data_IF_600106180514
#
_entry.id   IF_600106180514
#
_cell.length_a   1.000
_cell.length_b   1.000
_cell.length_c   1.000
_cell.angle_alpha   90.00
_cell.angle_beta   90.00
_cell.angle_gamma   90.00
#
_symmetry.space_group_name_H-M   'P 1'
#
loop_
_entity.id
_entity.type
_entity.pdbx_description
1 polymer ?
#
# COMPACT_ATOMS: atom_id res chain seq x y z
N UNK A 1 13.85 11.69 -8.24
CA UNK A 1 12.67 10.54 -8.92
C UNK A 1 12.52 9.29 -8.30
N UNK A 2 13.46 8.60 -8.77
CA UNK A 2 13.58 7.33 -8.94
C UNK A 2 12.89 6.39 -7.30
N UNK A 3 12.60 7.35 -6.15
CA UNK A 3 12.38 6.91 -4.43
C UNK A 3 11.04 7.17 -4.73
N UNK A 4 10.02 7.67 -5.49
CA UNK A 4 8.95 8.62 -5.49
C UNK A 4 8.19 6.90 -6.30
N UNK A 5 8.69 6.43 -6.96
CA UNK A 5 7.90 5.48 -7.84
C UNK A 5 7.66 4.36 -6.59
N UNK A 6 9.09 4.18 -6.16
CA UNK A 6 8.67 3.04 -4.84
C UNK A 6 8.33 3.08 -3.82
N UNK A 7 8.50 4.39 -3.34
CA UNK A 7 7.00 4.73 -2.39
C UNK A 7 5.92 4.97 -2.82
N UNK A 8 5.56 5.10 -4.09
CA UNK A 8 4.04 4.67 -4.60
C UNK A 8 4.01 3.02 -4.48
N UNK A 9 4.78 2.68 -5.16
CA UNK A 9 4.35 0.78 -5.41
C UNK A 9 4.46 0.21 -3.71
N UNK A 10 5.33 0.18 -3.18
CA UNK A 10 5.36 0.18 -1.86
C UNK A 10 4.21 0.60 -1.09
N UNK A 11 3.31 1.36 -0.95
CA UNK A 11 2.37 1.96 -0.46
C UNK A 11 0.48 1.65 -1.19
N UNK A 12 0.91 1.21 -2.93
CA UNK A 12 -0.18 0.33 -3.37
C UNK A 12 -0.24 -0.90 -2.96
N UNK A 13 1.05 -1.49 -3.24
CA UNK A 13 1.33 -3.19 -2.83
C UNK A 13 0.45 -3.41 -1.14
N UNK A 14 1.16 -2.34 -0.30
CA UNK A 14 0.60 -2.80 1.31
C UNK A 14 -1.34 -2.51 1.07
N UNK A 15 -1.81 -1.44 0.47
CA UNK A 15 -2.65 -1.41 0.03
C UNK A 15 -3.61 -2.56 -0.63
N UNK A 16 -3.24 -2.75 -1.69
CA UNK A 16 -3.77 -4.30 -2.27
C UNK A 16 -3.33 -5.44 -1.30
N UNK A 17 -2.62 -5.56 -0.62
CA UNK A 17 -2.46 -6.90 0.38
C UNK A 17 -3.45 -6.99 1.24
N UNK A 18 -3.73 -5.62 1.96
CA UNK A 18 -4.76 -5.23 3.25
C UNK A 18 -6.34 -5.65 2.70
N UNK A 19 -6.13 -5.17 1.42
CA UNK A 19 -7.82 -5.14 0.98
C UNK A 19 -7.97 -6.70 0.06
N UNK A 20 -7.39 -8.01 0.41
CA UNK A 20 -7.63 -8.93 -0.89
C UNK A 20 -7.28 -8.52 -1.98
N UNK A 21 -6.04 -8.19 -2.51
CA UNK A 21 -5.81 -7.83 -3.90
C UNK A 21 -6.36 -6.66 -4.29
N UNK A 22 -6.80 -6.05 -3.58
CA UNK A 22 -7.50 -4.30 -4.21
C UNK A 22 -6.91 -3.27 -3.76
N UNK A 23 -5.64 -2.74 -4.32
CA UNK A 23 -5.34 -1.46 -4.11
C UNK A 23 -6.16 -0.19 -4.27
N UNK A 24 -6.55 1.03 -3.62
CA UNK A 24 -7.56 1.66 -3.58
C UNK A 24 -6.85 3.02 -3.61
N UNK A 25 -6.66 3.43 -5.23
CA UNK A 25 -6.19 5.11 -5.53
C UNK A 25 -6.07 6.07 -4.21
N UNK A 26 -7.20 5.95 -4.03
CA UNK A 26 -7.87 7.52 -2.53
C UNK A 26 -6.57 6.92 -1.39
N UNK A 27 -7.19 5.53 -1.10
CA UNK A 27 -6.13 5.33 0.23
C UNK A 27 -4.94 5.50 -0.03
N UNK A 28 -4.18 5.07 -1.15
CA UNK A 28 -2.79 4.81 -1.31
C UNK A 28 -2.59 6.27 -1.80
N UNK A 29 -2.89 7.51 -2.27
CA UNK A 29 -3.17 8.63 -2.24
C UNK A 29 -2.73 9.18 -1.12
N UNK A 30 -3.72 8.81 0.02
CA UNK A 30 -3.95 9.50 1.32
C UNK A 30 -2.50 9.68 2.31
N UNK A 31 -1.82 8.05 2.45
CA UNK A 31 -0.47 7.54 2.51
C UNK A 31 0.71 8.66 1.70
N UNK A 32 0.63 8.28 0.82
CA UNK A 32 1.46 8.90 -0.11
C UNK A 32 1.94 10.81 0.25
N UNK A 33 0.57 10.91 0.43
CA UNK A 33 0.53 12.82 0.25
C UNK A 33 1.00 12.71 1.68
N UNK A 34 0.47 11.87 3.30
CA UNK A 34 1.05 12.63 4.63
C UNK A 34 1.95 12.07 4.59
N UNK A 35 3.03 11.40 3.65
CA UNK A 35 4.43 11.17 3.87
C UNK A 35 5.20 11.85 3.07
N UNK A 36 4.81 12.52 2.02
CA UNK A 36 5.39 13.48 0.93
C UNK A 36 5.33 14.61 1.51
N UNK A 37 4.18 15.07 2.07
CA UNK A 37 3.93 16.81 2.77
C UNK A 37 5.13 16.91 3.68
N UNK A 38 5.70 15.66 4.36
CA UNK A 38 7.14 15.98 4.71
C UNK A 38 8.59 16.53 4.14
N UNK A 39 8.03 15.87 2.83
CA UNK A 39 9.18 16.03 1.98
C UNK A 39 9.02 17.83 0.94
N UNK A 40 7.73 18.20 0.95
CA UNK A 40 6.96 18.85 0.20
C UNK A 40 6.87 18.83 -1.02
N UNK A 41 6.52 17.12 -1.54
CA UNK A 41 6.26 17.52 -2.46
C UNK A 41 5.02 17.42 -3.35
N UNK A 42 4.20 17.87 -4.63
CA UNK A 42 2.92 18.84 -4.96
C UNK A 42 2.22 17.27 -5.42
N UNK A 43 0.73 17.05 -4.70
CA UNK A 43 0.31 16.08 -4.97
C UNK A 43 -0.43 16.18 -6.34
N UNK A 44 -0.28 16.92 -7.07
CA UNK A 44 -0.33 16.74 -8.88
C UNK A 44 0.48 16.43 -9.35
N UNK A 45 1.58 15.87 -8.68
CA UNK A 45 2.66 15.51 -9.86
C UNK A 45 2.24 14.10 -9.54
N UNK A 46 2.30 13.45 -8.39
CA UNK A 46 1.78 12.50 -7.66
C UNK A 46 0.96 11.68 -8.39
N UNK A 47 -0.29 12.50 -8.07
CA UNK A 47 -1.64 12.21 -9.18
C UNK A 47 -1.59 10.93 -10.09
N UNK A 48 -0.59 10.94 -11.51
CA UNK A 48 -0.39 10.51 -12.42
C UNK A 48 0.48 9.25 -12.32
N UNK A 49 1.14 9.16 -11.27
CA UNK A 49 2.38 8.06 -10.94
C UNK A 49 1.48 7.22 -9.93
N UNK A 50 0.50 7.21 -8.78
CA UNK A 50 -0.54 6.34 -7.89
C UNK A 50 -1.02 5.92 -9.15
N UNK A 51 -2.16 6.98 -10.25
CA UNK A 51 -3.11 5.98 -10.80
C UNK A 51 -2.40 5.12 -11.73
N UNK A 52 -1.14 5.31 -12.25
CA UNK A 52 -0.68 4.21 -13.27
C UNK A 52 -0.38 3.21 -11.87
N UNK A 53 0.91 3.35 -10.79
CA UNK A 53 0.77 2.05 -10.65
C UNK A 53 -0.01 1.01 -9.82
N UNK A 54 -0.89 1.79 -9.56
CA UNK A 54 -2.34 1.15 -8.59
C UNK A 54 -2.84 0.80 -9.56
N UNK A 55 -3.44 0.53 -10.68
CA UNK A 55 -3.29 0.04 -11.94
C UNK A 55 -3.00 -1.16 -12.05
N UNK A 56 -1.53 -1.21 -11.89
CA UNK A 56 -0.27 -2.36 -12.51
C UNK A 56 -0.68 -2.97 -11.11
N UNK A 57 -0.52 -2.43 -10.14
CA UNK A 57 -0.71 -3.85 -8.52
C UNK A 57 -2.15 -4.07 -8.90
N UNK A 58 -3.11 -3.88 -9.05
CA UNK A 58 -4.90 -4.41 -9.15
C UNK A 58 -4.42 -5.22 -10.65
N UNK A 59 -3.39 -5.44 -11.58
CA UNK A 59 -3.78 -6.01 -12.63
C UNK A 59 -2.95 -7.22 -12.11
N UNK A 60 -2.35 -7.41 -10.79
CA UNK A 60 -1.27 -8.57 -10.66
C UNK A 60 -2.12 -9.45 -9.89
N UNK A 61 -1.94 -10.35 -9.59
CA UNK A 61 -2.76 -11.44 -8.44
C UNK A 61 -2.16 -11.53 -7.11
N UNK A 62 -2.93 -11.82 -6.09
CA UNK A 62 -2.83 -11.46 -4.84
C UNK A 62 -1.24 -12.08 -4.15
N UNK A 63 -1.00 -13.42 -5.08
CA UNK A 63 0.19 -14.08 -4.50
C UNK A 63 1.52 -13.17 -5.05
N UNK A 64 1.70 -12.70 -6.32
CA UNK A 64 2.76 -11.84 -6.69
C UNK A 64 2.26 -10.34 -6.38
N UNK A 65 1.60 -9.84 -6.02
CA UNK A 65 1.16 -8.29 -5.08
C UNK A 65 2.23 -8.59 -3.23
N UNK A 66 1.50 -10.00 -2.75
CA UNK A 66 2.40 -10.42 -1.71
C UNK A 66 3.62 -10.49 -1.95
N UNK A 67 4.51 -10.99 -3.04
CA UNK A 67 5.65 -11.39 -3.27
C UNK A 67 6.84 -9.96 -3.64
N UNK A 68 6.28 -9.10 -4.06
CA UNK A 68 6.92 -7.92 -4.75
C UNK A 68 6.97 -7.18 -3.67
N UNK A 69 5.62 -7.00 -2.72
CA UNK A 69 5.97 -6.56 -1.13
C UNK A 69 6.67 -6.87 -0.40
N UNK A 70 7.10 -8.43 -0.31
CA UNK A 70 7.84 -8.87 0.71
C UNK A 70 9.53 -8.41 0.38
N UNK A 71 9.45 -8.65 -1.42
CA UNK A 71 11.24 -8.62 -1.62
C UNK A 71 11.32 -6.47 -1.68
N UNK A 72 10.30 -5.95 -1.49
CA UNK A 72 10.50 -3.95 -1.11
C UNK A 72 10.29 -3.66 -0.20
N UNK A 73 9.06 -4.10 0.64
CA UNK A 73 9.49 -3.69 2.24
C UNK A 73 8.76 -5.07 3.14
N UNK A 74 9.38 -5.74 3.62
CA UNK A 74 9.20 -6.71 4.14
C UNK A 74 8.76 -6.78 5.68
N UNK A 75 9.34 -5.38 6.09
CA UNK A 75 8.60 -5.31 7.16
C UNK A 75 7.50 -4.46 7.36
N UNK A 76 6.51 -4.04 5.94
CA UNK A 76 5.49 -3.91 6.11
C UNK A 76 4.25 -5.35 6.32
N UNK A 77 5.17 -6.21 5.78
CA UNK A 77 4.13 -7.82 5.73
C UNK A 77 4.06 -8.18 7.09
N UNK A 78 5.38 -7.85 7.86
CA UNK A 78 5.46 -8.54 9.46
C UNK A 78 4.66 -7.19 10.28
N UNK A 79 4.25 -6.22 9.45
CA UNK A 79 2.92 -5.10 10.52
C UNK A 79 1.87 -6.18 10.26
N UNK A 80 1.47 -6.55 9.06
CA UNK A 80 -0.05 -6.69 8.79
C UNK A 80 -0.53 -8.15 9.58
N UNK A 81 0.52 -8.65 9.33
CA UNK A 81 0.61 -10.46 10.02
C UNK A 81 0.24 -10.25 11.67
N UNK A 82 1.04 -9.32 12.03
CA UNK A 82 0.47 -8.85 13.02
C UNK A 82 -0.71 -8.04 14.00
N UNK A 83 -0.92 -7.40 13.25
CA UNK A 83 -2.52 -6.87 12.85
C UNK A 83 -3.28 -7.72 12.67
N UNK A 84 -3.79 -8.40 11.77
CA UNK A 84 -4.27 -9.62 11.46
C UNK A 84 -4.64 -10.22 12.36
N UNK A 85 -3.84 -10.83 13.27
CA UNK A 85 -3.93 -11.84 14.61
C UNK A 85 -4.15 -11.58 15.40
N UNK A 86 -4.34 -9.84 15.26
CA UNK A 86 -4.58 -9.28 16.73
C UNK A 86 -6.67 -8.66 16.57
N UNK A 87 -6.95 -8.61 15.49
CA UNK A 87 -8.18 -8.08 15.18
C UNK A 87 -9.31 -9.13 14.96
N UNK A 88 -8.51 -10.36 15.21
CA UNK A 88 -9.63 -11.59 15.25
C UNK A 88 -9.97 -11.68 16.93
N UNK A 89 -9.74 -11.43 17.81
CA UNK A 89 -9.70 -11.89 19.30
C UNK A 89 -10.81 -10.87 20.09
N UNK A 90 -11.57 -9.72 19.60
CA UNK A 90 -12.48 -9.32 20.10
C UNK A 90 -13.85 -8.85 19.95
N UNK A 91 -14.60 -9.88 19.33
CA UNK A 91 -15.57 -10.06 19.44
C UNK A 91 -16.73 -10.78 20.65
N UNK A 92 -16.78 -10.15 22.06
CA UNK A 92 -17.35 -10.68 23.35
C UNK A 92 -18.47 -10.77 22.82
N UNK A 93 -19.83 -11.89 22.72
CA UNK A 93 -20.53 -12.05 22.29
C UNK A 93 -21.64 -10.65 22.92
N UNK A 94 -22.64 -10.36 22.17
CA UNK A 94 -23.81 -9.56 22.43
C UNK A 94 -25.24 -10.25 22.60
#
# INVERSE_FOLDING_TARGET
>A
MKNLKLIVRKYALQNAVQFEGRADKKAVMGKIIAELKKEGVSPREILPLVDNIVKEVNKLPYEEQLKELEKLAPELIKKEKKEKRIALSELPNA
#
